data_IF_993871698468
#
_entry.id   IF_993871698468
#
_cell.length_a   1.000
_cell.length_b   1.000
_cell.length_c   1.000
_cell.angle_alpha   90.00
_cell.angle_beta   90.00
_cell.angle_gamma   90.00
#
_symmetry.space_group_name_H-M   'P 1'
#
loop_
_entity.id
_entity.type
_entity.pdbx_description
1 polymer ?
#
# COMPACT_ATOMS: atom_id res chain seq x y z
N UNK A 1 -26.95 28.22 -0.98
CA UNK A 1 -26.93 26.88 -1.23
C UNK A 1 -26.80 26.08 -1.99
N UNK A 2 -25.85 26.05 -2.68
CA UNK A 2 -25.76 24.74 -3.42
C UNK A 2 -25.38 23.06 -3.17
N UNK A 3 -26.68 22.62 -3.15
CA UNK A 3 -26.35 21.35 -2.86
C UNK A 3 -25.12 20.17 -3.52
N UNK A 4 -24.47 19.75 -3.01
CA UNK A 4 -23.61 18.66 -3.82
C UNK A 4 -24.14 18.12 -4.23
N UNK A 5 -24.64 17.19 -4.80
CA UNK A 5 -25.18 15.93 -5.74
C UNK A 5 -24.07 14.83 -5.64
N UNK A 6 -23.77 14.15 -4.37
CA UNK A 6 -23.39 13.09 -4.51
C UNK A 6 -23.41 12.04 -5.78
N UNK A 7 -23.22 12.04 -7.07
CA UNK A 7 -23.25 11.14 -7.93
C UNK A 7 -22.28 10.13 -7.30
N UNK A 8 -22.99 9.08 -7.17
CA UNK A 8 -22.47 7.41 -6.88
C UNK A 8 -21.87 7.26 -8.37
N UNK A 9 -21.22 6.17 -8.33
CA UNK A 9 -20.90 5.65 -9.34
C UNK A 9 -22.17 5.03 -10.00
N UNK A 10 -22.43 4.94 -11.53
CA UNK A 10 -23.33 3.96 -11.84
C UNK A 10 -22.58 2.49 -11.77
N UNK A 11 -23.79 1.53 -12.07
CA UNK A 11 -23.01 0.18 -11.27
C UNK A 11 -22.18 -0.20 -12.50
N UNK A 12 -22.29 0.29 -13.76
CA UNK A 12 -21.27 -0.06 -15.11
C UNK A 12 -20.04 0.26 -14.53
N UNK A 13 -19.68 1.90 -13.69
CA UNK A 13 -18.42 2.15 -13.21
C UNK A 13 -18.08 1.51 -12.25
N UNK A 14 -18.63 1.31 -11.08
CA UNK A 14 -18.54 0.32 -10.38
C UNK A 14 -17.60 -1.03 -10.37
N UNK A 15 -18.69 -1.76 -11.45
CA UNK A 15 -18.19 -3.01 -11.69
C UNK A 15 -16.69 -2.89 -12.48
N UNK A 16 -16.68 -1.62 -13.40
CA UNK A 16 -15.55 -1.54 -14.16
C UNK A 16 -14.45 -1.71 -13.08
N UNK A 17 -14.68 -0.69 -12.30
CA UNK A 17 -13.43 -0.09 -11.31
C UNK A 17 -13.35 -1.62 -10.29
N UNK A 18 -14.60 -2.53 -10.11
CA UNK A 18 -14.03 -3.77 -9.45
C UNK A 18 -13.46 -5.01 -10.02
N UNK A 19 -13.40 -5.08 -11.73
CA UNK A 19 -12.56 -5.46 -12.57
C UNK A 19 -11.06 -4.99 -12.33
N UNK A 20 -11.08 -3.91 -12.67
CA UNK A 20 -9.72 -3.10 -13.12
C UNK A 20 -8.48 -3.23 -11.23
N UNK A 21 -9.48 -3.68 -10.42
CA UNK A 21 -8.81 -3.53 -9.13
C UNK A 21 -8.85 -4.78 -8.29
N UNK A 22 -9.19 -6.21 -9.19
CA UNK A 22 -8.74 -7.35 -8.68
C UNK A 22 -7.71 -8.16 -9.74
N UNK A 23 -7.38 -7.87 -11.01
CA UNK A 23 -5.98 -7.46 -11.43
C UNK A 23 -4.70 -6.71 -10.95
N UNK A 24 -4.16 -6.74 -9.63
CA UNK A 24 -3.02 -6.83 -9.47
C UNK A 24 -2.00 -7.00 -10.85
N UNK A 25 -1.58 -5.83 -11.47
CA UNK A 25 -0.88 -5.89 -12.52
C UNK A 25 0.51 -6.99 -12.00
N UNK A 26 1.01 -8.01 -12.78
CA UNK A 26 2.58 -8.74 -12.03
C UNK A 26 3.56 -7.99 -11.85
N UNK A 27 3.74 -6.79 -12.30
CA UNK A 27 4.64 -5.43 -11.93
C UNK A 27 4.53 -4.60 -10.74
N UNK A 28 2.67 -4.11 -10.57
CA UNK A 28 2.55 -4.10 -9.34
C UNK A 28 2.60 -4.97 -7.78
N UNK A 29 2.44 -6.25 -8.03
CA UNK A 29 3.20 -7.23 -6.94
C UNK A 29 4.55 -7.14 -7.07
N UNK A 30 5.52 -7.43 -8.28
CA UNK A 30 6.93 -6.99 -7.61
C UNK A 30 7.27 -5.88 -6.98
N UNK A 31 6.72 -4.80 -7.35
CA UNK A 31 7.22 -3.83 -6.30
C UNK A 31 6.64 -3.68 -5.26
N UNK A 32 5.14 -4.37 -4.68
CA UNK A 32 4.59 -4.84 -3.28
C UNK A 32 6.21 -5.97 -2.38
N UNK A 33 6.08 -7.29 -3.65
CA UNK A 33 7.25 -7.75 -2.60
C UNK A 33 8.78 -7.20 -2.45
N UNK A 34 9.13 -6.29 -3.03
CA UNK A 34 10.36 -5.62 -3.10
C UNK A 34 11.27 -4.85 -2.22
N UNK A 35 9.21 -3.51 -2.35
CA UNK A 35 9.41 -2.67 -1.37
C UNK A 35 9.60 -3.63 0.50
N UNK A 36 8.79 -4.15 0.24
CA UNK A 36 8.33 -5.30 1.41
C UNK A 36 9.70 -5.95 2.21
N UNK A 37 10.25 -6.60 1.10
CA UNK A 37 11.71 -7.22 1.31
C UNK A 37 12.79 -6.08 1.80
N UNK A 38 12.77 -4.82 1.00
CA UNK A 38 13.86 -3.83 1.43
C UNK A 38 13.51 -3.21 3.18
N UNK A 39 12.08 -3.09 3.28
CA UNK A 39 11.93 -2.53 4.74
C UNK A 39 11.79 -3.29 6.04
N UNK A 40 11.37 -4.30 5.55
CA UNK A 40 11.68 -5.69 6.41
C UNK A 40 13.14 -6.52 6.74
N UNK A 41 13.99 -6.09 5.79
CA UNK A 41 15.92 -6.31 6.38
C UNK A 41 16.01 -4.93 7.17
N UNK A 42 15.57 -4.04 7.32
CA UNK A 42 15.88 -2.10 7.66
C UNK A 42 16.28 -3.07 9.26
N UNK A 43 15.29 -3.58 10.06
CA UNK A 43 15.43 -4.06 11.13
C UNK A 43 16.98 -4.50 11.50
N UNK A 44 17.17 -5.47 10.77
CA UNK A 44 18.70 -6.43 10.95
C UNK A 44 19.20 -5.41 11.14
N UNK A 45 19.44 -4.17 10.41
CA UNK A 45 20.81 -3.80 10.99
C UNK A 45 20.56 -3.19 11.95
N UNK A 46 19.81 -2.51 12.42
CA UNK A 46 19.22 -1.86 13.87
C UNK A 46 19.94 -3.02 15.19
N UNK A 47 19.21 -4.25 14.81
CA UNK A 47 19.29 -5.75 15.93
C UNK A 47 20.77 -5.65 16.12
N UNK A 48 21.42 -6.04 14.82
CA UNK A 48 23.17 -5.95 15.15
C UNK A 48 23.59 -5.07 15.36
N UNK A 49 23.46 -3.52 15.12
CA UNK A 49 24.24 -2.51 15.53
C UNK A 49 24.10 -2.52 16.62
N UNK A 50 22.70 -2.32 17.34
CA UNK A 50 22.64 -1.38 18.69
C UNK A 50 22.20 -2.90 19.25
N UNK A 51 21.17 -3.62 19.05
CA UNK A 51 21.22 -5.10 20.06
C UNK A 51 22.25 -6.11 20.22
N UNK A 52 23.32 -5.67 19.61
CA UNK A 52 24.46 -6.40 19.54
C UNK A 52 24.36 -7.99 18.85
N UNK A 53 23.43 -8.38 18.34
CA UNK A 53 22.86 -9.95 18.02
C UNK A 53 24.16 -10.10 16.69
N UNK A 54 24.21 -11.33 17.63
CA UNK A 54 25.63 -12.09 16.05
C UNK A 54 24.91 -12.45 15.13
N UNK A 55 25.34 -12.20 13.48
CA UNK A 55 24.38 -11.87 12.41
C UNK A 55 24.85 -13.61 12.35
N UNK A 56 25.63 -14.36 12.29
CA UNK A 56 26.11 -15.68 11.82
C UNK A 56 25.59 -16.54 12.79
N UNK A 57 25.58 -16.37 14.05
CA UNK A 57 24.69 -17.09 14.80
C UNK A 57 22.92 -17.33 14.52
N UNK A 58 22.61 -15.61 14.20
CA UNK A 58 20.85 -15.82 14.19
C UNK A 58 20.88 -15.23 12.45
N UNK A 59 21.54 -16.10 11.65
CA UNK A 59 21.11 -15.97 10.55
C UNK A 59 19.97 -16.60 10.02
N UNK A 60 19.80 -17.45 10.49
CA UNK A 60 18.33 -18.43 10.02
C UNK A 60 17.11 -17.58 10.79
N UNK A 61 17.21 -16.95 11.91
CA UNK A 61 15.98 -16.74 12.45
C UNK A 61 15.80 -15.14 11.63
N UNK A 62 16.87 -14.33 11.39
CA UNK A 62 16.68 -13.40 10.21
C UNK A 62 16.02 -13.61 8.87
N UNK A 63 17.00 -14.75 8.37
CA UNK A 63 16.36 -15.30 7.02
C UNK A 63 14.44 -15.50 6.99
N UNK A 64 13.79 -16.12 8.30
CA UNK A 64 12.91 -16.81 8.22
C UNK A 64 11.43 -15.58 8.45
N UNK A 65 11.96 -14.88 10.02
CA UNK A 65 11.29 -13.80 10.59
C UNK A 65 11.19 -12.73 9.30
N UNK A 66 12.53 -12.20 8.82
CA UNK A 66 11.99 -11.46 7.10
C UNK A 66 11.30 -11.90 6.42
N UNK A 67 11.50 -13.08 5.99
CA UNK A 67 10.20 -13.27 5.07
C UNK A 67 8.85 -13.35 5.09
N UNK A 68 9.00 -13.89 6.32
CA UNK A 68 7.42 -13.88 6.84
C UNK A 68 7.05 -12.21 7.19
N UNK A 69 7.31 -11.43 7.44
CA UNK A 69 7.22 -10.10 7.54
C UNK A 69 7.78 -9.36 6.09
N UNK A 70 8.04 -9.85 5.08
CA UNK A 70 7.86 -9.48 3.69
C UNK A 70 6.63 -9.75 3.32
N UNK A 71 5.97 -11.12 3.44
CA UNK A 71 4.77 -11.66 2.95
C UNK A 71 3.56 -11.03 3.78
N UNK A 72 3.56 -10.66 4.85
CA UNK A 72 2.33 -10.10 5.75
C UNK A 72 2.32 -8.58 5.22
N UNK A 73 3.49 -7.81 5.22
CA UNK A 73 3.84 -6.37 4.77
C UNK A 73 3.26 -6.16 3.03
N UNK A 74 3.54 -6.80 2.45
CA UNK A 74 2.69 -7.16 1.20
C UNK A 74 1.18 -7.55 0.87
N UNK A 75 1.08 -8.36 2.21
CA UNK A 75 -0.53 -8.43 1.98
C UNK A 75 -1.02 -7.23 2.38
N UNK A 76 -0.20 -6.58 3.25
CA UNK A 76 -1.02 -5.24 3.94
C UNK A 76 -1.04 -4.12 2.66
N UNK A 77 -0.23 -4.14 2.21
CA UNK A 77 0.02 -3.05 0.81
C UNK A 77 -1.17 -3.45 -0.12
N UNK A 78 -1.23 -4.38 -0.56
CA UNK A 78 -2.63 -4.92 -1.05
C UNK A 78 -3.98 -4.12 -0.78
N UNK A 79 -3.81 -4.67 0.66
CA UNK A 79 -5.28 -4.57 1.55
C UNK A 79 -5.72 -2.98 0.91
N UNK A 80 -4.39 -2.97 1.80
CA UNK A 80 -4.22 -0.86 1.76
C UNK A 80 -4.50 -0.15 0.44
N UNK A 81 -4.11 -0.82 -0.49
CA UNK A 81 -4.03 -0.28 -1.96
C UNK A 81 -5.72 0.16 -2.54
N UNK A 82 -6.23 -1.25 -2.04
CA UNK A 82 -7.64 -1.31 -2.46
C UNK A 82 -8.44 -0.26 -1.79
N UNK A 83 -8.06 -0.02 -0.36
CA UNK A 83 -9.08 0.67 -0.02
C UNK A 83 -9.23 2.23 -0.69
N UNK A 84 -7.74 2.52 -0.23
CA UNK A 84 -7.25 3.85 -0.68
C UNK A 84 -7.52 4.12 -2.72
N UNK A 85 -7.56 2.86 -3.07
CA UNK A 85 -7.89 3.28 -4.68
C UNK A 85 -9.46 4.16 -4.88
N UNK A 86 -10.40 3.35 -4.13
CA UNK A 86 -11.34 3.54 -3.84
C UNK A 86 -11.50 5.15 -3.67
N UNK A 87 -11.15 5.37 -2.44
CA UNK A 87 -11.56 6.85 -1.87
C UNK A 87 -10.67 7.74 -2.96
N UNK A 88 -9.47 7.85 -3.41
CA UNK A 88 -8.60 8.38 -4.30
C UNK A 88 -9.54 8.73 -5.68
N UNK A 89 -10.04 7.73 -6.21
CA UNK A 89 -10.83 7.60 -7.38
C UNK A 89 -12.17 8.58 -7.12
N UNK A 90 -12.57 8.58 -6.53
CA UNK A 90 -13.78 9.54 -5.72
C UNK A 90 -13.96 11.20 -5.73
N UNK A 91 -12.28 11.18 -5.05
CA UNK A 91 -11.77 12.64 -4.51
C UNK A 91 -11.06 13.20 -5.51
N UNK A 92 -10.52 12.53 -6.76
CA UNK A 92 -9.53 13.26 -7.77
C UNK A 92 -11.08 13.24 -9.22
N UNK A 93 -12.14 12.49 -8.89
CA UNK A 93 -12.82 12.52 -9.90
C UNK A 93 -12.97 13.72 -10.60
N UNK A 94 -13.24 15.18 -9.99
CA UNK A 94 -13.63 16.41 -10.96
C UNK A 94 -12.24 16.71 -11.20
N UNK A 95 -11.16 16.85 -10.81
CA UNK A 95 -10.56 17.61 -11.00
C UNK A 95 -9.50 16.66 -12.17
N UNK A 96 -9.39 15.44 -12.72
CA UNK A 96 -9.05 14.47 -13.57
C UNK A 96 -9.70 14.98 -14.78
N UNK A 97 -11.60 15.07 -14.41
CA UNK A 97 -12.38 14.77 -15.31
C UNK A 97 -12.19 16.21 -16.02
N UNK A 98 -11.52 17.60 -15.47
CA UNK A 98 -11.91 18.85 -15.66
C UNK A 98 -10.29 19.47 -16.61
N UNK A 99 -9.19 18.60 -16.09
CA UNK A 99 -7.69 18.45 -16.69
C UNK A 99 -7.93 17.57 -18.05
N UNK A 100 -8.86 16.32 -17.94
CA UNK A 100 -8.71 15.94 -19.64
C UNK A 100 -10.07 16.62 -20.46
N UNK A 101 -10.85 16.47 -19.93
CA UNK A 101 -12.02 17.71 -21.20
C UNK A 101 -11.61 18.71 -21.21
N UNK A 102 -10.92 19.35 -20.87
CA UNK A 102 -9.95 21.28 -21.74
C UNK A 102 -9.43 20.54 -22.70
N UNK A 103 -8.45 19.11 -22.33
CA UNK A 103 -7.47 18.86 -23.58
C UNK A 103 -8.18 17.93 -24.50
N UNK A 104 -9.31 17.42 -24.26
CA UNK A 104 -9.65 16.49 -25.27
C UNK A 104 -11.02 17.62 -25.88
N UNK A 105 -10.97 18.62 -25.75
CA UNK A 105 -12.03 19.67 -26.22
C UNK A 105 -11.16 20.13 -27.70
N UNK A 106 -10.08 20.26 -27.55
CA UNK A 106 -8.91 20.62 -28.79
C UNK A 106 -8.97 19.77 -29.61
N UNK A 107 -9.23 18.18 -28.99
CA UNK A 107 -9.31 16.88 -30.45
C UNK A 107 -10.82 16.97 -30.97
N UNK A 108 -10.80 17.97 -32.17
CA UNK A 108 -12.17 17.92 -32.71
C UNK A 108 -12.66 16.34 -33.38
N UNK A 109 -11.63 15.60 -33.66
CA UNK A 109 -12.06 14.03 -33.96
C UNK A 109 -12.27 13.61 -33.48
N UNK A 110 -12.52 13.16 -31.86
CA UNK A 110 -12.62 11.86 -31.03
C UNK A 110 -14.77 11.89 -31.18
N UNK A 111 -14.90 10.78 -30.87
CA UNK A 111 -16.07 10.52 -30.55
C UNK A 111 -16.38 10.79 -29.09
N UNK A 112 -17.42 11.13 -28.51
CA UNK A 112 -17.81 11.34 -27.12
C UNK A 112 -17.91 10.24 -26.57
N UNK A 113 -18.22 8.94 -26.66
CA UNK A 113 -17.37 7.70 -25.91
C UNK A 113 -16.35 8.01 -26.14
N UNK A 114 -15.16 7.59 -27.24
CA UNK A 114 -14.40 7.48 -26.89
C UNK A 114 -13.33 8.46 -25.69
N UNK A 115 -13.49 9.76 -25.76
CA UNK A 115 -13.55 10.88 -24.82
C UNK A 115 -13.82 10.36 -23.35
N UNK A 116 -15.02 9.98 -22.93
CA UNK A 116 -15.67 9.42 -21.89
C UNK A 116 -14.33 8.03 -21.06
N UNK A 117 -14.62 6.93 -22.40
CA UNK A 117 -13.11 6.00 -22.15
C UNK A 117 -12.00 6.22 -21.55
N UNK A 118 -11.48 7.22 -22.24
CA UNK A 118 -9.91 7.86 -21.86
C UNK A 118 -10.08 8.80 -20.31
N UNK A 119 -11.16 8.94 -20.18
CA UNK A 119 -11.56 10.06 -19.29
C UNK A 119 -11.33 8.98 -17.71
N UNK A 120 -12.47 7.81 -17.83
CA UNK A 120 -12.35 6.60 -17.31
C UNK A 120 -10.87 6.17 -16.87
N UNK A 121 -10.62 5.80 -17.93
CA UNK A 121 -8.67 4.91 -18.03
C UNK A 121 -7.88 5.76 -17.52
N UNK A 122 -7.96 7.58 -17.76
CA UNK A 122 -6.96 7.98 -16.94
C UNK A 122 -7.17 8.45 -15.42
N UNK A 123 -8.75 8.48 -14.81
CA UNK A 123 -9.02 8.61 -13.84
C UNK A 123 -8.64 6.77 -12.91
N UNK A 124 -8.66 5.86 -13.66
CA UNK A 124 -8.44 4.51 -12.74
C UNK A 124 -6.46 4.66 -12.59
N UNK A 125 -6.07 4.83 -14.10
CA UNK A 125 -4.66 5.14 -13.38
C UNK A 125 -3.86 6.48 -12.95
N UNK A 126 -4.54 7.11 -12.42
CA UNK A 126 -4.09 8.07 -11.48
C UNK A 126 -4.41 7.68 -9.98
N UNK A 127 -5.76 6.83 -9.93
CA UNK A 127 -6.00 6.42 -8.28
C UNK A 127 -4.61 5.35 -8.55
N UNK A 128 -4.81 4.58 -9.14
CA UNK A 128 -3.86 3.20 -9.11
C UNK A 128 -2.59 3.33 -8.30
N UNK A 129 -2.18 4.73 -9.31
CA UNK A 129 -0.82 5.32 -8.42
C UNK A 129 -0.65 5.89 -7.38
N UNK A 130 -1.59 6.87 -7.59
CA UNK A 130 -1.53 7.70 -6.18
C UNK A 130 -1.79 6.37 -4.81
N UNK A 131 -2.87 5.07 -4.78
CA UNK A 131 -2.98 4.48 -3.92
C UNK A 131 -2.02 3.56 -3.81
N UNK A 132 -1.23 3.05 -4.71
CA UNK A 132 0.38 2.58 -4.66
C UNK A 132 0.88 2.78 -3.70
N UNK A 133 1.49 4.32 -4.01
CA UNK A 133 2.23 4.82 -3.36
C UNK A 133 2.17 5.41 -1.72
N UNK A 134 0.79 5.74 -1.79
CA UNK A 134 0.25 6.36 -0.61
C UNK A 134 0.28 4.61 0.42
N UNK A 135 -0.02 3.79 -0.04
CA UNK A 135 -0.02 2.23 0.29
C UNK A 135 1.34 1.88 0.84
N UNK A 136 2.07 1.78 -0.03
CA UNK A 136 3.20 1.53 0.54
C UNK A 136 4.15 2.95 1.55
N UNK A 137 4.25 4.02 1.23
CA UNK A 137 4.39 5.13 2.20
C UNK A 137 4.05 4.57 3.65
N UNK A 138 2.40 4.32 4.03
CA UNK A 138 1.71 4.60 4.83
C UNK A 138 2.14 3.78 6.02
N UNK A 139 2.16 2.60 5.14
CA UNK A 139 2.62 0.89 5.93
C UNK A 139 4.08 1.07 6.44
N UNK A 140 4.84 1.53 5.39
CA UNK A 140 6.30 1.41 6.03
C UNK A 140 6.66 2.28 6.99
N UNK A 141 6.09 3.47 7.01
CA UNK A 141 5.89 4.40 8.24
C UNK A 141 5.38 3.70 9.58
N UNK A 142 3.97 3.20 9.48
CA UNK A 142 3.80 2.47 10.62
C UNK A 142 4.56 1.23 10.86
N UNK A 143 5.14 0.62 10.49
CA UNK A 143 6.17 -0.65 10.45
C UNK A 143 7.49 -0.20 11.25
N UNK A 144 7.73 0.54 10.51
CA UNK A 144 9.27 1.00 11.30
C UNK A 144 9.07 1.59 12.72
N UNK A 145 7.98 2.13 12.66
CA UNK A 145 7.56 3.29 13.93
C UNK A 145 7.57 1.98 14.86
N UNK A 146 6.38 1.36 14.34
CA UNK A 146 5.98 0.37 15.88
C UNK A 146 6.73 -0.39 16.05
N UNK A 147 7.86 -1.39 15.45
CA UNK A 147 9.35 -1.77 15.37
C UNK A 147 9.64 -1.60 16.33
N UNK A 148 10.56 0.16 16.20
CA UNK A 148 11.08 0.84 16.61
C UNK A 148 10.53 1.22 18.43
N UNK A 149 9.36 1.31 18.66
CA UNK A 149 8.55 1.68 19.86
C UNK A 149 8.59 -0.01 21.01
N UNK A 150 8.27 -1.25 20.01
CA UNK A 150 8.69 -2.22 20.29
C UNK A 150 9.44 -2.81 21.11
N UNK A 151 10.95 -2.38 19.94
CA UNK A 151 11.94 -2.62 20.66
C UNK A 151 12.54 -2.15 21.39
N UNK A 152 12.27 -1.10 21.64
CA UNK A 152 13.24 -0.14 22.67
C UNK A 152 12.42 0.13 23.85
N UNK A 153 11.04 0.18 23.86
CA UNK A 153 10.11 0.68 25.23
C UNK A 153 9.28 -0.48 25.66
N UNK A 154 8.83 -1.80 24.63
CA UNK A 154 7.59 -2.64 25.00
C UNK A 154 8.85 -3.66 25.65
N UNK A 155 9.68 -4.12 24.71
CA UNK A 155 10.58 -5.63 24.94
C UNK A 155 12.21 -5.32 25.34
N UNK A 156 12.37 -3.78 25.71
CA UNK A 156 13.86 -3.94 26.09
C UNK A 156 14.10 -5.03 27.28
N UNK A 157 13.48 -5.88 27.76
CA UNK A 157 13.99 -6.46 29.10
C UNK A 157 14.26 -7.99 28.69
N UNK A 158 13.90 -8.22 26.85
CA UNK A 158 13.66 -9.65 26.59
C UNK A 158 15.11 -9.63 25.83
N UNK A 159 15.62 -11.28 26.05
CA UNK A 159 16.58 -11.21 25.11
C UNK A 159 16.77 -10.89 23.28
N UNK A 160 17.93 -10.41 22.99
CA UNK A 160 17.74 -9.62 21.72
C UNK A 160 17.12 -10.82 20.64
N UNK A 161 17.47 -12.06 20.41
CA UNK A 161 16.70 -12.37 19.38
C UNK A 161 14.84 -12.96 19.53
N UNK A 162 14.23 -12.74 21.00
CA UNK A 162 13.06 -12.84 21.09
C UNK A 162 12.47 -11.59 20.75
N UNK A 163 13.53 -10.20 21.42
CA UNK A 163 12.62 -9.06 21.08
C UNK A 163 12.87 -8.69 19.74
N UNK A 164 13.83 -9.02 18.72
CA UNK A 164 13.69 -9.09 17.32
C UNK A 164 12.23 -9.92 16.52
N UNK A 165 12.27 -11.54 17.26
CA UNK A 165 11.13 -11.84 16.39
C UNK A 165 9.36 -11.51 16.81
N UNK A 166 9.51 -11.24 18.25
CA UNK A 166 8.34 -10.47 18.69
C UNK A 166 8.32 -8.84 18.13
N UNK A 167 9.28 -8.17 17.93
CA UNK A 167 8.96 -6.86 17.37
C UNK A 167 8.36 -6.88 15.51
N UNK A 168 9.07 -7.19 15.28
CA UNK A 168 8.80 -7.67 13.68
C UNK A 168 7.88 -8.43 13.62
N UNK A 169 7.48 -9.63 13.92
CA UNK A 169 6.42 -10.22 13.44
C UNK A 169 5.41 -9.77 14.56
N UNK A 170 5.48 -9.63 15.16
CA UNK A 170 4.14 -8.68 15.90
C UNK A 170 3.54 -7.74 14.51
N UNK A 171 4.63 -6.38 14.74
CA UNK A 171 3.85 -5.49 13.90
C UNK A 171 3.82 -5.84 12.25
N UNK A 172 3.75 -6.87 11.59
CA UNK A 172 4.07 -7.27 10.31
C UNK A 172 2.35 -7.93 10.50
N UNK A 173 2.43 -8.86 11.64
CA UNK A 173 0.98 -9.48 12.03
C UNK A 173 -0.22 -8.26 11.98
N UNK A 174 -0.16 -7.55 12.93
CA UNK A 174 -0.68 -6.34 13.09
C UNK A 174 -1.20 -5.54 12.00
N UNK A 175 -0.03 -4.84 11.06
CA UNK A 175 -0.53 -4.38 9.88
C UNK A 175 -1.36 -5.08 8.73
N UNK A 176 -0.75 -6.44 8.87
CA UNK A 176 -1.85 -7.40 7.99
C UNK A 176 -3.22 -7.32 8.55
N UNK A 177 -3.83 -7.78 9.78
CA UNK A 177 -4.16 -7.47 10.21
C UNK A 177 -5.41 -6.17 10.30
N UNK A 178 -5.18 -5.11 10.42
CA UNK A 178 -5.51 -3.60 10.45
C UNK A 178 -5.84 -3.29 9.03
N UNK A 179 -5.36 -3.63 8.21
CA UNK A 179 -5.13 -3.69 6.49
C UNK A 179 -6.50 -4.62 6.31
N UNK A 180 -7.31 -5.56 6.62
CA UNK A 180 -7.94 -6.24 6.21
C UNK A 180 -9.47 -5.93 7.46
N UNK A 181 -9.28 -5.11 8.30
CA UNK A 181 -10.50 -4.75 8.77
C UNK A 181 -11.49 -2.85 8.64
N UNK A 182 -10.68 -3.06 7.77
CA UNK A 182 -10.59 -1.53 6.61
C UNK A 182 -11.38 -1.72 5.44
N UNK A 183 -11.74 -3.35 5.51
CA UNK A 183 -12.84 -3.29 4.23
C UNK A 183 -14.38 -3.34 4.25
#
# INVERSE_FOLDING_TARGET
MSKSQNKGFTKEEELLLQDFSRNVSTKSSALFYGNALIVSAVPIWLFWRIHLIDIYSSLVLFVVVTSIATYLLALAYKNTKFTLKHKIAVKREEAVTRDLSKKLSEDKKMSKKEKDERILWKKNEVADFEATTLSIFYNNALFLTIVIISSFYLLPSFTPPVNYTVSIGATAGLLALLSTGSQ
#
